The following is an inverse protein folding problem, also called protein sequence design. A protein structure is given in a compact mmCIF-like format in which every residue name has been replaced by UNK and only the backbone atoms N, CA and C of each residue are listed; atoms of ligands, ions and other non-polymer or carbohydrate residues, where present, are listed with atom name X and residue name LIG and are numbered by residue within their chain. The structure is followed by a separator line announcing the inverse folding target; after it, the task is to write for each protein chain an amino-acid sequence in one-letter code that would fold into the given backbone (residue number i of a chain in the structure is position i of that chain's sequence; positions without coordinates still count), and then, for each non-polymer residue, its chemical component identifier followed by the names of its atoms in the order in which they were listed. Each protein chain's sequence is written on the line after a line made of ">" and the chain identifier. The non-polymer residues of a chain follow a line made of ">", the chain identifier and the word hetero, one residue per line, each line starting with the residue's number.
data_IF_941310862945
#
_entry.id   IF_941310862945
#
_cell.length_a   1.000
_cell.length_b   1.000
_cell.length_c   1.000
_cell.angle_alpha   90.00
_cell.angle_beta   90.00
_cell.angle_gamma   90.00
#
_symmetry.space_group_name_H-M   'P 1'
#
loop_
_entity.id
_entity.type
_entity.pdbx_description
1 polymer ?
#
# COMPACT_ATOMS: atom_id res chain seq x y z
N UNK A 1 -25.70 22.47 18.48
CA UNK A 1 -24.49 22.37 17.43
C UNK A 1 -23.38 23.40 17.94
N UNK A 2 -22.25 22.81 18.49
CA UNK A 2 -21.37 23.59 19.19
C UNK A 2 -20.69 24.51 17.96
N UNK A 3 -19.92 25.44 18.59
CA UNK A 3 -19.42 26.42 17.34
C UNK A 3 -18.26 25.85 16.77
N UNK A 4 -17.63 25.12 17.13
CA UNK A 4 -16.80 24.20 16.81
C UNK A 4 -16.72 23.27 15.08
N UNK A 5 -18.31 22.98 15.63
CA UNK A 5 -18.61 21.91 14.31
C UNK A 5 -18.93 23.13 13.33
N UNK A 6 -19.00 24.20 13.44
CA UNK A 6 -19.19 25.13 12.14
C UNK A 6 -17.78 24.94 11.52
N UNK A 7 -16.60 24.72 12.18
CA UNK A 7 -15.38 25.03 11.27
C UNK A 7 -14.60 24.14 10.89
N UNK A 8 -15.15 22.70 11.22
CA UNK A 8 -14.80 21.09 10.57
C UNK A 8 -15.12 21.07 9.27
N UNK A 9 -14.13 20.48 8.46
CA UNK A 9 -14.44 20.08 7.05
C UNK A 9 -14.86 18.94 7.02
N UNK A 10 -16.56 18.60 6.42
CA UNK A 10 -17.12 18.05 6.03
C UNK A 10 -16.47 17.07 5.08
N UNK A 11 -15.91 15.28 5.15
CA UNK A 11 -15.26 14.90 4.14
C UNK A 11 -16.21 13.65 4.06
N UNK A 12 -16.56 13.70 3.50
CA UNK A 12 -17.87 12.74 2.40
C UNK A 12 -17.64 12.27 0.99
N UNK A 13 -16.18 12.01 0.52
CA UNK A 13 -16.32 12.04 -1.28
C UNK A 13 -16.83 10.54 -1.41
N UNK A 14 -17.19 10.31 -2.80
CA UNK A 14 -17.26 9.49 -3.45
C UNK A 14 -15.76 8.58 -3.69
N UNK A 15 -16.06 6.83 -2.74
CA UNK A 15 -14.78 6.49 -3.05
C UNK A 15 -14.92 5.99 -4.59
N UNK A 16 -15.47 5.65 -5.00
CA UNK A 16 -15.64 5.17 -6.88
C UNK A 16 -15.58 6.75 -7.42
N UNK A 17 -14.41 6.33 -8.53
CA UNK A 17 -14.47 7.67 -9.11
C UNK A 17 -15.08 7.28 -11.08
N UNK A 18 -15.23 6.47 -11.27
CA UNK A 18 -16.38 5.69 -12.53
C UNK A 18 -16.15 4.36 -12.46
N UNK A 19 -17.78 3.90 -13.22
CA UNK A 19 -17.78 2.92 -13.40
C UNK A 19 -16.74 2.65 -15.01
N UNK A 20 -16.40 1.41 -14.90
CA UNK A 20 -15.97 0.95 -16.07
C UNK A 20 -16.91 -0.77 -17.00
N UNK A 21 -17.35 -0.46 -18.05
CA UNK A 21 -18.11 -1.16 -18.69
C UNK A 21 -19.32 -1.57 -18.25
N UNK A 22 -19.80 -0.50 -17.18
CA UNK A 22 -20.53 -0.62 -16.51
C UNK A 22 -20.75 -1.37 -14.89
N UNK A 23 -20.05 -2.20 -14.93
CA UNK A 23 -20.30 -3.28 -13.73
C UNK A 23 -18.39 -3.34 -12.89
N UNK A 24 -17.69 -2.73 -13.54
CA UNK A 24 -16.01 -2.52 -12.62
C UNK A 24 -16.07 -1.00 -11.75
N UNK A 25 -16.44 -0.75 -10.65
CA UNK A 25 -16.25 0.30 -10.22
C UNK A 25 -14.52 0.87 -10.20
N UNK A 26 -14.19 1.78 -10.89
CA UNK A 26 -12.67 2.26 -10.36
C UNK A 26 -12.73 3.28 -9.28
N UNK A 27 -11.90 2.72 -8.09
CA UNK A 27 -11.90 3.57 -7.08
C UNK A 27 -10.38 4.22 -6.58
N UNK A 28 -11.22 5.49 -6.24
CA UNK A 28 -9.82 6.10 -5.66
C UNK A 28 -8.42 5.55 -5.30
N UNK A 29 -8.70 4.52 -4.22
CA UNK A 29 -8.04 3.93 -3.47
C UNK A 29 -6.85 3.40 -4.58
N UNK A 30 -7.32 2.43 -5.24
CA UNK A 30 -6.33 1.29 -6.38
C UNK A 30 -6.00 2.46 -7.18
N UNK A 31 -6.57 3.64 -7.66
CA UNK A 31 -5.97 4.61 -8.59
C UNK A 31 -4.33 5.19 -7.59
N UNK A 32 -4.93 4.99 -6.67
CA UNK A 32 -3.69 6.16 -5.56
C UNK A 32 -2.47 5.34 -5.31
N UNK A 33 -2.69 3.87 -5.16
CA UNK A 33 -2.08 2.92 -5.16
C UNK A 33 -0.97 2.73 -6.36
N UNK A 34 -1.43 2.75 -7.43
CA UNK A 34 -1.29 2.53 -8.97
C UNK A 34 -0.13 3.95 -8.88
N UNK A 35 -0.41 5.03 -8.89
CA UNK A 35 0.32 6.34 -8.85
C UNK A 35 1.33 5.91 -8.03
N UNK A 36 1.40 5.86 -6.82
CA UNK A 36 2.65 5.80 -5.99
C UNK A 36 3.80 4.66 -6.77
N UNK A 37 2.86 3.62 -6.64
CA UNK A 37 3.59 2.68 -7.35
C UNK A 37 4.14 2.95 -8.56
N UNK A 38 3.63 3.76 -9.39
CA UNK A 38 4.41 4.19 -10.68
C UNK A 38 5.17 5.20 -10.62
N UNK A 39 5.29 5.89 -10.06
CA UNK A 39 6.21 6.88 -9.03
C UNK A 39 7.58 6.28 -8.61
N UNK A 40 7.37 5.62 -7.87
CA UNK A 40 8.44 4.55 -7.00
C UNK A 40 9.20 4.02 -8.11
N UNK A 41 8.64 3.08 -8.84
CA UNK A 41 9.29 2.84 -9.85
C UNK A 41 9.90 3.60 -10.67
N UNK A 42 9.34 4.73 -11.46
CA UNK A 42 9.99 5.86 -12.46
C UNK A 42 11.21 6.34 -11.84
N UNK A 43 11.30 6.85 -9.84
CA UNK A 43 12.50 6.88 -9.83
C UNK A 43 13.41 6.43 -9.11
N UNK A 44 13.17 4.75 -8.90
CA UNK A 44 14.29 3.97 -8.76
C UNK A 44 14.87 3.82 -10.37
N UNK A 45 14.24 3.61 -11.38
CA UNK A 45 14.46 3.33 -12.87
C UNK A 45 15.35 4.80 -12.99
N UNK A 46 15.54 5.95 -12.72
CA UNK A 46 16.28 7.19 -12.73
C UNK A 46 17.49 6.95 -12.00
N UNK A 47 17.18 6.48 -10.87
CA UNK A 47 18.67 6.24 -9.92
C UNK A 47 19.37 5.08 -10.93
N UNK A 48 18.87 4.13 -11.65
CA UNK A 48 19.66 3.02 -11.94
C UNK A 48 20.47 3.82 -13.11
N UNK A 49 19.71 4.24 -14.07
CA UNK A 49 19.83 5.27 -15.08
C UNK A 49 21.43 5.82 -14.82
N UNK A 50 21.29 6.91 -13.58
CA UNK A 50 22.06 7.42 -13.38
C UNK A 50 23.30 7.37 -12.50
N UNK A 51 22.90 5.67 -12.09
CA UNK A 51 24.56 5.09 -11.52
C UNK A 51 25.11 4.41 -12.99
N UNK A 52 24.56 4.66 -14.47
CA UNK A 52 24.83 3.54 -15.28
C UNK A 52 24.91 2.61 -15.15
N UNK A 53 23.53 1.77 -14.50
CA UNK A 53 23.57 0.60 -14.18
C UNK A 53 22.63 -0.20 -15.72
N UNK A 54 22.94 -1.46 -16.10
CA UNK A 54 22.14 -1.78 -17.15
C UNK A 54 20.50 -2.16 -17.00
N UNK A 55 20.09 -2.27 -17.81
CA UNK A 55 18.55 -1.86 -17.58
C UNK A 55 18.05 -3.36 -17.56
N UNK A 56 18.71 -4.34 -17.72
CA UNK A 56 18.47 -5.82 -17.88
C UNK A 56 18.60 -6.51 -16.51
N UNK A 57 19.72 -5.55 -15.90
CA UNK A 57 19.45 -5.26 -14.01
C UNK A 57 18.26 -4.84 -13.46
N UNK A 58 18.05 -3.40 -14.30
CA UNK A 58 16.68 -2.86 -13.38
C UNK A 58 15.30 -4.08 -13.32
N UNK A 59 15.06 -4.32 -15.02
CA UNK A 59 13.72 -5.00 -15.60
C UNK A 59 13.48 -5.81 -14.33
N UNK A 60 13.95 -7.03 -13.51
CA UNK A 60 13.00 -8.30 -12.63
C UNK A 60 13.23 -7.26 -11.51
N UNK A 61 13.76 -6.10 -11.18
CA UNK A 61 13.79 -5.94 -9.47
C UNK A 61 12.33 -6.03 -9.34
N UNK A 62 11.07 -4.81 -9.97
CA UNK A 62 10.02 -5.09 -10.26
C UNK A 62 9.40 -6.13 -9.54
N UNK A 63 9.34 -7.12 -10.62
CA UNK A 63 8.61 -8.65 -10.40
C UNK A 63 9.25 -9.37 -8.30
N UNK A 64 10.49 -8.93 -8.29
CA UNK A 64 11.31 -9.30 -7.24
C UNK A 64 10.05 -8.65 -5.87
N UNK A 65 10.33 -7.70 -6.09
CA UNK A 65 9.44 -6.61 -5.39
C UNK A 65 7.91 -7.11 -4.76
N UNK A 66 7.31 -6.83 -6.40
CA UNK A 66 6.04 -7.46 -6.56
C UNK A 66 5.50 -8.59 -5.69
N UNK A 67 6.26 -9.61 -6.58
CA UNK A 67 5.82 -10.86 -5.83
C UNK A 67 6.42 -11.25 -4.18
N UNK A 68 7.71 -10.67 -4.16
CA UNK A 68 7.93 -11.12 -2.68
C UNK A 68 6.92 -10.47 -1.63
N UNK A 69 6.72 -9.00 -1.60
CA UNK A 69 5.80 -8.49 -0.89
C UNK A 69 4.32 -9.32 -0.80
N UNK A 70 3.71 -9.73 -2.13
CA UNK A 70 2.39 -10.77 -2.10
C UNK A 70 2.26 -11.75 -1.60
N UNK A 71 3.78 -12.37 -2.09
CA UNK A 71 3.57 -14.02 -1.43
C UNK A 71 4.03 -13.80 0.23
N UNK A 72 5.02 -12.88 0.58
CA UNK A 72 4.95 -12.80 1.92
C UNK A 72 3.94 -12.36 2.70
N UNK A 73 3.22 -11.10 2.55
CA UNK A 73 1.69 -10.34 2.52
C UNK A 73 0.73 -11.57 2.91
N UNK A 74 0.94 -12.65 1.81
CA UNK A 74 -0.17 -13.81 2.05
C UNK A 74 0.40 -14.96 3.02
N UNK A 75 1.26 -15.56 3.04
CA UNK A 75 1.63 -16.33 4.12
C UNK A 75 1.83 -15.95 5.48
N UNK A 76 2.29 -14.51 5.40
CA UNK A 76 2.83 -14.05 6.63
C UNK A 76 0.76 -14.18 7.58
N UNK A 77 0.35 -13.66 6.67
CA UNK A 77 -1.50 -13.40 7.21
C UNK A 77 -1.83 -15.17 7.22
N UNK A 78 -1.67 -16.33 6.52
CA UNK A 78 -2.33 -17.61 6.87
C UNK A 78 -1.34 -18.22 7.72
N UNK A 79 -0.18 -17.70 8.06
CA UNK A 79 0.52 -18.74 9.26
C UNK A 79 0.75 -17.95 10.47
N UNK A 80 0.06 -16.94 10.18
CA UNK A 80 0.28 -15.74 11.82
C UNK A 80 -0.70 -15.94 12.41
N UNK A 81 -2.06 -15.61 11.74
CA UNK A 81 -3.20 -14.83 11.97
C UNK A 81 -4.75 -15.76 11.85
N UNK A 82 -4.27 -17.00 11.00
CA UNK A 82 -5.05 -18.01 10.69
C UNK A 82 -4.40 -19.29 11.15
N UNK A 83 -3.41 -19.68 11.34
CA UNK A 83 -2.88 -20.74 10.87
C UNK A 83 -3.82 -22.23 11.20
N UNK A 84 -4.42 -22.48 11.99
CA UNK A 84 -5.58 -23.29 12.09
C UNK A 84 -6.16 -23.76 10.78
N UNK A 85 -7.06 -22.10 10.09
CA UNK A 85 -7.55 -22.68 9.29
C UNK A 85 -6.86 -23.17 7.74
N UNK A 86 -5.51 -22.33 7.37
CA UNK A 86 -4.99 -22.72 6.38
C UNK A 86 -4.25 -23.96 6.23
N UNK A 87 -3.43 -24.12 7.30
CA UNK A 87 -2.89 -25.69 7.78
C UNK A 87 -3.54 -26.14 6.79
N UNK A 88 -4.95 -26.65 7.31
CA UNK A 88 -6.07 -27.62 6.89
C UNK A 88 -6.70 -26.88 5.31
N UNK A 89 -6.80 -25.96 5.15
CA UNK A 89 -6.90 -25.58 3.62
C UNK A 89 -5.81 -24.96 2.87
N UNK A 90 -5.00 -25.70 2.41
CA UNK A 90 -3.40 -25.48 1.92
C UNK A 90 -3.63 -24.55 0.79
N UNK A 91 -4.51 -25.13 -0.63
CA UNK A 91 -4.95 -24.63 -1.61
C UNK A 91 -5.49 -23.40 -1.87
N UNK A 92 -5.66 -23.13 -1.04
CA UNK A 92 -6.83 -21.62 -0.44
C UNK A 92 -5.62 -20.59 -0.01
N UNK A 93 -4.46 -21.04 0.82
CA UNK A 93 -3.63 -20.02 1.03
C UNK A 93 -2.55 -19.84 -0.65
N UNK A 94 -2.79 -20.66 -1.23
CA UNK A 94 -1.99 -20.29 -2.19
C UNK A 94 -3.18 -19.40 -3.81
N UNK A 95 -4.17 -20.11 -3.98
CA UNK A 95 -5.19 -19.64 -4.48
C UNK A 95 -6.21 -18.65 -4.45
N UNK A 96 -6.24 -17.66 -4.92
CA UNK A 96 -7.46 -16.65 -4.57
C UNK A 96 -8.53 -16.99 -4.20
N UNK A 97 -9.14 -17.94 -3.89
CA UNK A 97 -10.60 -18.85 -4.41
C UNK A 97 -10.78 -19.42 -2.62
N UNK A 98 -11.88 -20.04 -2.50
CA UNK A 98 -12.42 -20.13 -1.12
C UNK A 98 -13.16 -21.77 -2.05
N UNK A 99 -13.08 -22.87 -1.17
CA UNK A 99 -13.82 -24.11 -1.49
C UNK A 99 -15.06 -24.27 -0.97
N UNK A 100 -16.04 -24.64 -1.12
CA UNK A 100 -17.25 -24.79 -0.31
C UNK A 100 -17.52 -26.29 -0.39
N UNK A 101 -18.32 -26.25 0.88
CA UNK A 101 -18.71 -27.32 1.43
C UNK A 101 -19.80 -28.38 0.35
N UNK A 102 -20.08 -27.96 -0.81
CA UNK A 102 -21.09 -28.54 -1.95
C UNK A 102 -20.07 -29.46 -2.91
N UNK A 103 -18.95 -28.83 -2.93
CA UNK A 103 -17.61 -29.10 -3.81
C UNK A 103 -17.29 -27.99 -4.91
N UNK A 104 -17.90 -26.79 -4.35
CA UNK A 104 -17.88 -25.56 -5.56
C UNK A 104 -17.06 -24.67 -4.91
N UNK A 105 -16.06 -24.09 -5.75
CA UNK A 105 -15.55 -22.72 -5.24
C UNK A 105 -15.99 -21.40 -5.53
N UNK A 106 -15.60 -20.29 -4.61
CA UNK A 106 -15.80 -18.83 -5.22
C UNK A 106 -14.47 -18.47 -4.86
N UNK A 107 -14.47 -17.30 -5.80
CA UNK A 107 -13.65 -16.00 -6.26
C UNK A 107 -13.33 -14.89 -4.71
N UNK A 108 -12.03 -15.33 -3.62
CA UNK A 108 -12.38 -14.00 -3.15
C UNK A 108 -11.11 -13.24 -3.14
N UNK A 109 -10.70 -13.42 -4.18
CA UNK A 109 -9.08 -12.46 -4.08
C UNK A 109 -8.37 -13.23 -2.93
N UNK A 110 -7.03 -12.18 -2.78
CA UNK A 110 -6.21 -12.52 -1.19
C UNK A 110 -6.80 -11.82 -0.17
N UNK A 111 -8.35 -12.53 0.50
CA UNK A 111 -8.62 -11.35 1.37
C UNK A 111 -7.23 -12.18 2.60
N UNK A 112 -7.16 -10.63 3.40
CA UNK A 112 -5.73 -10.61 4.18
C UNK A 112 -4.63 -10.70 3.95
N UNK A 113 -4.08 -10.23 4.01
CA UNK A 113 -2.49 -9.36 4.02
C UNK A 113 -1.92 -8.98 5.24
N UNK A 114 -1.07 -9.73 5.79
CA UNK A 114 -0.32 -9.22 6.52
C UNK A 114 1.18 -8.45 6.38
N UNK A 115 1.22 -7.20 6.84
CA UNK A 115 2.04 -5.98 6.31
C UNK A 115 3.43 -6.72 7.03
N UNK A 116 4.00 -7.38 7.95
CA UNK A 116 4.60 -8.15 8.51
C UNK A 116 5.24 -8.85 7.64
N UNK A 117 4.34 -9.67 7.24
CA UNK A 117 5.39 -11.03 6.10
C UNK A 117 5.39 -10.44 4.60
N UNK A 118 4.75 -9.32 4.47
CA UNK A 118 4.98 -8.30 3.67
C UNK A 118 6.69 -8.18 2.97
N UNK A 119 6.89 -7.36 4.10
CA UNK A 119 8.27 -6.51 4.64
C UNK A 119 9.06 -8.13 4.97
N UNK A 120 9.28 -8.75 5.15
CA UNK A 120 9.87 -10.13 5.16
C UNK A 120 9.80 -10.65 3.88
N UNK A 121 8.85 -10.81 2.99
CA UNK A 121 8.99 -11.39 1.51
C UNK A 121 9.72 -10.32 0.54
N UNK A 122 9.83 -9.11 0.76
CA UNK A 122 10.31 -7.75 0.32
C UNK A 122 11.75 -8.08 0.62
N UNK A 123 12.25 -8.01 2.11
CA UNK A 123 13.59 -8.13 2.23
C UNK A 123 14.41 -9.88 1.82
N UNK A 124 13.73 -10.58 1.68
CA UNK A 124 13.81 -12.23 1.24
C UNK A 124 13.90 -12.09 -0.47
N UNK A 125 13.18 -11.52 -1.09
CA UNK A 125 12.94 -11.11 -2.72
C UNK A 125 14.39 -10.35 -3.09
N UNK A 126 15.04 -9.07 -2.50
CA UNK A 126 15.36 -8.19 -2.58
C UNK A 126 17.14 -9.05 -2.23
N UNK A 127 16.62 -9.38 -1.76
CA UNK A 127 18.31 -11.12 -1.36
C UNK A 127 18.80 -11.48 -2.66
N UNK A 128 17.37 -12.34 -2.79
CA UNK A 128 17.34 -13.22 -3.77
C UNK A 128 17.61 -12.67 -5.54
N UNK A 129 17.27 -11.19 -5.78
CA UNK A 129 17.86 -10.59 -6.63
C UNK A 129 18.45 -10.02 -6.75
N UNK A 130 19.79 -9.73 -5.63
CA UNK A 130 21.27 -8.66 -5.15
C UNK A 130 22.16 -10.15 -5.51
N UNK A 131 21.62 -11.38 -5.15
CA UNK A 131 22.35 -12.72 -5.44
C UNK A 131 22.03 -12.55 -6.75
N UNK A 132 21.55 -13.09 -7.53
CA UNK A 132 21.03 -12.85 -8.99
C UNK A 132 22.13 -12.16 -9.87
N UNK A 133 21.70 -11.02 -9.53
CA UNK A 133 22.14 -9.20 -10.52
C UNK A 133 23.41 -9.16 -9.57
N UNK A 134 24.38 -9.54 -8.98
CA UNK A 134 25.42 -9.24 -8.11
C UNK A 134 25.57 -7.72 -8.16
N UNK A 135 24.78 -7.35 -7.34
CA UNK A 135 24.36 -6.24 -7.01
C UNK A 135 24.90 -6.42 -5.26
N UNK A 136 25.36 -4.94 -5.02
CA UNK A 136 25.25 -5.05 -3.22
C UNK A 136 24.10 -4.57 -2.80
N UNK A 137 23.45 -5.54 -1.62
CA UNK A 137 22.14 -4.98 -1.27
C UNK A 137 22.16 -3.94 -0.68
N UNK A 138 22.73 -3.13 0.36
CA UNK A 138 22.57 -2.12 0.27
C UNK A 138 22.47 -0.71 -0.31
N UNK A 139 23.38 -0.92 -1.72
CA UNK A 139 22.86 0.08 -2.61
C UNK A 139 21.41 0.06 -3.34
N UNK A 140 21.02 -1.21 -3.12
CA UNK A 140 19.53 -1.29 -3.58
C UNK A 140 18.36 -0.71 -2.64
N UNK A 141 18.42 -1.37 -1.63
CA UNK A 141 18.00 -1.01 0.02
C UNK A 141 17.76 1.19 -0.18
N UNK A 142 18.78 1.47 -0.33
CA UNK A 142 18.96 3.01 -0.53
C UNK A 142 18.00 3.38 -2.24
N UNK A 143 18.21 3.16 -3.01
CA UNK A 143 17.83 3.60 -4.11
C UNK A 143 16.10 3.05 -3.81
N UNK A 144 15.73 2.05 -2.95
CA UNK A 144 14.00 1.77 -2.69
C UNK A 144 13.81 2.53 -1.85
N UNK A 145 14.62 3.12 -0.41
CA UNK A 145 14.71 3.88 0.25
C UNK A 145 14.20 5.24 -0.27
N UNK A 146 14.51 5.66 -1.36
CA UNK A 146 14.44 6.88 -1.67
C UNK A 146 13.01 7.29 -1.82
N UNK A 147 12.61 5.99 -2.75
CA UNK A 147 11.04 6.08 -3.77
C UNK A 147 10.09 5.35 -2.30
N UNK A 148 10.64 5.25 -1.35
CA UNK A 148 9.34 4.61 -0.64
C UNK A 148 8.55 5.82 0.11
N UNK A 149 9.17 6.93 0.43
CA UNK A 149 8.26 7.93 1.00
C UNK A 149 7.29 8.48 -0.20
N UNK A 150 7.74 8.71 -0.90
CA UNK A 150 6.70 9.14 -2.49
C UNK A 150 5.57 7.60 -2.45
N UNK A 151 5.77 6.84 -2.65
CA UNK A 151 4.62 5.48 -2.76
C UNK A 151 3.69 5.68 -0.59
N UNK A 152 4.38 5.61 0.01
CA UNK A 152 3.56 6.06 1.48
C UNK A 152 2.63 6.91 1.23
N UNK A 153 3.02 8.24 0.85
CA UNK A 153 2.07 9.85 0.90
C UNK A 153 0.98 9.00 0.14
N UNK A 154 1.17 8.46 -1.02
CA UNK A 154 -0.07 7.73 -1.83
C UNK A 154 -0.68 7.34 -1.04
N UNK A 155 -0.54 6.16 -0.38
CA UNK A 155 -1.18 5.03 0.16
C UNK A 155 -1.65 5.59 1.48
N UNK A 156 -1.62 7.06 2.63
CA UNK A 156 -1.82 7.96 2.83
C UNK A 156 -3.20 8.75 2.39
N UNK A 157 -2.94 9.05 1.38
CA UNK A 157 -3.97 9.92 0.55
C UNK A 157 -5.24 8.93 0.08
N UNK A 158 -4.70 7.46 -0.29
CA UNK A 158 -5.73 6.48 -0.50
C UNK A 158 -6.60 6.07 0.65
N UNK A 159 -5.98 5.79 1.45
CA UNK A 159 -6.58 5.55 3.11
C UNK A 159 -7.91 6.86 3.37
N UNK A 160 -7.39 8.35 3.25
CA UNK A 160 -8.15 9.47 3.36
C UNK A 160 -9.47 9.70 2.41
N UNK A 161 -8.90 9.17 1.17
CA UNK A 161 -10.42 8.77 0.35
C UNK A 161 -11.31 7.98 0.63
N UNK A 162 -10.85 7.09 1.50
CA UNK A 162 -11.87 5.47 1.71
C UNK A 162 -11.99 6.01 3.62
N UNK A 163 -12.14 7.24 3.98
CA UNK A 163 -11.85 7.58 5.63
C UNK A 163 -11.63 6.38 6.35
N UNK A 164 -10.23 5.79 5.90
CA UNK A 164 -9.74 4.79 6.89
C UNK A 164 -8.63 5.61 7.62
N UNK A 165 -8.15 4.92 8.86
CA UNK A 165 -7.37 5.01 9.56
C UNK A 165 -7.15 6.82 10.08
N UNK A 166 -8.37 6.60 10.83
CA UNK A 166 -8.73 8.51 11.04
C UNK A 166 -8.17 8.94 12.64
N UNK A 167 -7.97 9.95 12.81
CA UNK A 167 -7.19 10.87 14.19
C UNK A 167 -8.11 10.16 15.03
N UNK A 168 -8.03 10.52 16.40
CA UNK A 168 -8.39 10.89 17.74
C UNK A 168 -9.52 12.45 17.50
N UNK A 169 -10.69 12.39 18.18
CA UNK A 169 -11.36 13.28 18.11
C UNK A 169 -10.55 14.56 18.79
N UNK A 170 -10.90 15.50 18.07
CA UNK A 170 -10.20 17.13 18.54
C UNK A 170 -10.79 18.37 18.27
N UNK A 171 -10.68 19.36 18.69
CA UNK A 171 -11.48 20.47 18.69
C UNK A 171 -11.03 21.57 17.87
N UNK A 172 -9.70 21.06 16.86
CA UNK A 172 -8.91 22.39 15.89
C UNK A 172 -10.06 22.71 15.05
N UNK A 173 -9.88 23.72 14.46
CA UNK A 173 -10.61 24.49 13.46
C UNK A 173 -10.41 23.62 12.26
N UNK A 174 -9.42 23.00 11.75
CA UNK A 174 -9.09 22.47 10.77
C UNK A 174 -9.15 20.86 10.89
N UNK A 175 -10.22 20.52 11.96
CA UNK A 175 -11.07 19.13 11.95
C UNK A 175 -11.81 18.55 11.13
N UNK A 176 -11.62 17.60 10.55
CA UNK A 176 -12.15 16.56 9.62
C UNK A 176 -13.54 15.78 10.30
N UNK A 177 -14.80 15.60 9.58
CA UNK A 177 -15.68 15.09 9.83
C UNK A 177 -16.19 13.77 8.92
N UNK A 178 -15.76 12.64 9.09
CA UNK A 178 -15.53 11.60 8.32
C UNK A 178 -17.23 11.11 8.66
N UNK A 179 -18.14 11.40 7.51
CA UNK A 179 -19.33 11.15 7.94
C UNK A 179 -19.83 9.42 7.69
N UNK A 180 -18.93 8.98 6.76
CA UNK A 180 -18.82 7.64 6.68
C UNK A 180 -18.70 6.58 7.92
N UNK A 181 -17.76 7.33 8.72
CA UNK A 181 -17.09 6.51 10.04
C UNK A 181 -18.44 7.12 11.40
N UNK A 182 -18.54 8.13 12.01
CA UNK A 182 -19.16 9.12 12.93
C UNK A 182 -19.31 10.76 12.46
N UNK A 183 -20.11 10.98 13.09
CA UNK A 183 -20.27 12.64 13.01
C UNK A 183 -19.48 13.30 14.10
N UNK A 184 -18.41 13.05 14.49
CA UNK A 184 -17.04 13.35 15.53
C UNK A 184 -15.93 14.22 14.71
N UNK A 185 -15.81 15.14 14.91
CA UNK A 185 -14.20 16.29 13.92
C UNK A 185 -12.82 15.27 14.75
N UNK A 186 -12.28 15.09 13.82
CA UNK A 186 -11.26 14.57 13.84
C UNK A 186 -10.19 14.71 13.61
N UNK A 187 -8.64 14.19 14.06
CA UNK A 187 -7.70 14.87 13.27
C UNK A 187 -7.67 13.93 12.06
N UNK A 188 -7.34 14.57 10.41
CA UNK A 188 -6.85 13.91 9.47
C UNK A 188 -5.48 13.40 9.53
N UNK A 189 -5.61 12.11 10.24
CA UNK A 189 -3.83 11.99 10.81
C UNK A 189 -3.47 11.04 9.06
N UNK A 190 -4.59 10.59 8.54
CA UNK A 190 -3.55 10.25 7.49
C UNK A 190 -3.17 11.82 6.10
N UNK A 191 -3.58 12.95 6.25
CA UNK A 191 -3.41 13.68 5.37
C UNK A 191 -2.05 14.31 6.28
N UNK A 192 -1.66 14.29 7.73
CA UNK A 192 -0.55 14.23 8.72
C UNK A 192 0.66 13.66 7.87
N UNK A 193 0.49 12.67 7.78
CA UNK A 193 1.33 11.41 7.59
C UNK A 193 1.36 11.85 5.67
N UNK A 194 0.69 11.64 5.17
CA UNK A 194 0.87 11.88 4.01
C UNK A 194 1.83 13.47 3.71
N UNK A 195 1.54 14.45 4.59
CA UNK A 195 2.27 15.53 4.05
C UNK A 195 3.80 15.21 4.83
N UNK A 196 4.19 14.46 5.42
CA UNK A 196 5.28 14.38 6.61
C UNK A 196 6.04 13.38 5.51
N UNK A 197 5.45 12.35 4.82
CA UNK A 197 5.85 11.31 3.59
C UNK A 197 6.11 12.40 2.82
N UNK A 198 5.79 13.07 2.12
CA UNK A 198 6.17 13.78 1.34
C UNK A 198 7.09 15.07 1.55
N UNK A 199 7.26 15.56 2.76
CA UNK A 199 8.66 16.19 2.94
C UNK A 199 9.34 15.66 3.34
N UNK A 200 9.58 13.97 3.66
CA UNK A 200 10.63 13.19 3.45
C UNK A 200 11.36 13.04 2.02
N UNK A 201 10.41 12.19 1.19
CA UNK A 201 10.58 12.10 0.23
C UNK A 201 11.60 13.82 -0.50
N UNK A 202 10.75 14.24 -0.64
CA UNK A 202 12.06 15.87 -0.84
C UNK A 202 13.01 16.18 -0.26
N UNK A 203 13.21 15.78 0.47
CA UNK A 203 14.71 15.59 2.03
C UNK A 203 15.48 14.63 1.06
N UNK A 204 14.83 13.40 0.80
CA UNK A 204 15.68 12.23 0.12
C UNK A 204 16.18 12.65 -1.09
N UNK A 205 15.18 13.24 -1.87
CA UNK A 205 15.52 13.31 -3.45
C UNK A 205 16.55 14.83 -3.45
N UNK A 206 16.66 15.37 -2.34
CA UNK A 206 17.84 16.80 -2.42
C UNK A 206 18.94 16.33 -1.77
N UNK A 207 19.03 14.89 -1.14
CA UNK A 207 20.65 14.70 -0.37
C UNK A 207 21.26 14.00 -1.47
#
# INVERSE_FOLDING_TARGET
>A
MNMLTLLSINWNPNPELFNLFGSLPIRYYGLLWVVGIALAYVIVHRQYRDRKIDEKTFEPLFFYCFFGILIGARLGHCLFYQPDYYLNHFWEMILPVKFLPDGGWKWTGYEGLASHGGTLGLIIALWMYCRKTKMHYMDVLDMIAVATPITACFIRLANLMNSEIIGQPTDVPWAFVFERVDMLPRHPAQLYEAIAYFIFFLGMVYL
#
